data_IF_057359668929
#
_entry.id   IF_057359668929
#
_cell.length_a   1.000
_cell.length_b   1.000
_cell.length_c   1.000
_cell.angle_alpha   90.00
_cell.angle_beta   90.00
_cell.angle_gamma   90.00
#
_symmetry.space_group_name_H-M   'P 1'
#
loop_
_entity.id
_entity.type
_entity.pdbx_description
1 polymer ?
#
# COMPACT_ATOMS: atom_id res chain seq x y z
N UNK A 1 -30.60 -2.68 -23.84
CA UNK A 1 -30.06 -3.51 -24.96
C UNK A 1 -28.88 -3.51 -24.31
N UNK A 2 -28.36 -4.75 -25.18
CA UNK A 2 -26.99 -5.17 -24.79
C UNK A 2 -26.45 -4.59 -25.88
N UNK A 3 -25.34 -3.44 -25.60
CA UNK A 3 -23.96 -2.87 -26.68
C UNK A 3 -23.35 -3.93 -27.18
N UNK A 4 -23.58 -3.73 -28.71
CA UNK A 4 -22.24 -5.03 -29.47
C UNK A 4 -20.98 -4.05 -29.28
N UNK A 5 -19.61 -4.93 -29.12
CA UNK A 5 -18.52 -3.98 -29.33
C UNK A 5 -18.09 -3.44 -30.72
N UNK A 6 -17.55 -2.38 -30.79
CA UNK A 6 -17.46 -1.57 -31.60
C UNK A 6 -16.55 -2.29 -32.59
N UNK A 7 -16.54 -1.89 -33.98
CA UNK A 7 -15.99 -2.26 -34.71
C UNK A 7 -14.17 -1.78 -34.61
N UNK A 8 -14.33 -0.89 -34.40
CA UNK A 8 -12.90 -0.01 -34.05
C UNK A 8 -12.12 -0.70 -32.96
N UNK A 9 -12.94 -1.61 -32.20
CA UNK A 9 -12.36 -2.55 -31.40
C UNK A 9 -11.52 -3.97 -31.91
N UNK A 10 -11.53 -4.15 -32.84
CA UNK A 10 -11.25 -5.27 -33.29
C UNK A 10 -9.78 -5.79 -33.55
N UNK A 11 -8.59 -5.20 -33.17
CA UNK A 11 -7.41 -5.14 -32.86
C UNK A 11 -6.98 -5.52 -31.47
N UNK A 12 -8.23 -5.34 -30.28
CA UNK A 12 -8.04 -5.39 -29.13
C UNK A 12 -8.24 -7.37 -28.88
N UNK A 13 -7.49 -7.83 -27.47
CA UNK A 13 -7.51 -9.39 -27.28
C UNK A 13 -8.62 -9.50 -26.95
N UNK A 14 -9.34 -8.30 -26.56
CA UNK A 14 -11.00 -8.82 -25.49
C UNK A 14 -11.89 -8.63 -26.65
N UNK A 15 -11.69 -8.67 -27.75
CA UNK A 15 -12.56 -8.27 -29.04
C UNK A 15 -13.19 -9.65 -29.09
N UNK A 16 -12.07 -10.70 -29.21
CA UNK A 16 -12.91 -12.27 -29.13
C UNK A 16 -12.71 -12.79 -27.71
N UNK A 17 -11.93 -12.48 -26.85
CA UNK A 17 -11.39 -13.45 -25.66
C UNK A 17 -12.70 -12.77 -24.35
N UNK A 18 -13.30 -11.27 -24.64
CA UNK A 18 -13.95 -10.86 -23.43
C UNK A 18 -15.21 -10.74 -23.96
N UNK A 19 -16.07 -10.81 -22.64
CA UNK A 19 -17.56 -10.80 -22.39
C UNK A 19 -17.96 -8.89 -23.00
N UNK A 20 -19.37 -8.72 -22.96
CA UNK A 20 -19.48 -7.32 -22.84
C UNK A 20 -19.11 -6.35 -23.65
N UNK A 21 -19.66 -4.64 -23.26
CA UNK A 21 -18.93 -4.18 -23.92
C UNK A 21 -19.81 -2.38 -23.30
N UNK A 22 -19.13 -2.08 -22.50
CA UNK A 22 -19.34 -0.53 -22.14
C UNK A 22 -19.01 0.55 -22.32
N UNK A 23 -19.27 1.54 -22.87
CA UNK A 23 -18.97 2.88 -23.25
C UNK A 23 -19.10 3.74 -21.65
N UNK A 24 -19.74 3.88 -20.82
CA UNK A 24 -19.22 4.02 -19.89
C UNK A 24 -21.08 4.95 -19.29
N UNK A 25 -21.03 5.36 -17.69
CA UNK A 25 -21.98 6.29 -17.86
C UNK A 25 -21.53 7.46 -17.36
N UNK A 26 -21.87 8.72 -19.00
CA UNK A 26 -21.64 9.80 -18.86
C UNK A 26 -22.45 10.67 -18.62
N UNK A 27 -22.06 11.53 -17.73
CA UNK A 27 -23.11 12.78 -17.29
C UNK A 27 -22.47 13.80 -17.46
N UNK A 28 -23.38 14.76 -18.32
CA UNK A 28 -22.98 16.15 -19.40
C UNK A 28 -22.73 17.06 -17.95
N UNK A 29 -21.71 17.96 -18.68
CA UNK A 29 -20.55 18.73 -17.76
C UNK A 29 -20.23 18.03 -16.34
N UNK A 30 -20.51 16.64 -15.90
CA UNK A 30 -19.59 15.88 -14.77
C UNK A 30 -18.51 16.64 -14.48
N UNK A 31 -18.32 17.24 -13.35
CA UNK A 31 -17.17 17.73 -12.53
C UNK A 31 -16.16 16.34 -11.60
N UNK A 32 -16.63 15.85 -11.84
CA UNK A 32 -15.86 14.23 -11.02
C UNK A 32 -16.16 13.05 -11.50
N UNK A 33 -14.99 12.25 -11.97
CA UNK A 33 -15.58 11.16 -12.86
C UNK A 33 -14.77 9.88 -12.54
N UNK A 34 -15.60 8.92 -11.78
CA UNK A 34 -15.09 7.72 -11.46
C UNK A 34 -14.34 7.03 -12.73
N UNK A 35 -13.44 6.45 -12.47
CA UNK A 35 -12.79 5.41 -13.19
C UNK A 35 -12.24 3.58 -12.63
N UNK A 36 -12.95 2.72 -12.74
CA UNK A 36 -13.00 1.45 -12.53
C UNK A 36 -12.00 0.47 -13.21
N UNK A 37 -11.79 -0.70 -13.34
CA UNK A 37 -10.70 -1.57 -13.53
C UNK A 37 -11.15 -2.23 -14.99
N UNK A 38 -12.05 -3.02 -14.90
CA UNK A 38 -13.08 -3.34 -16.37
C UNK A 38 -14.30 -4.26 -16.06
N UNK A 39 -15.32 -4.49 -16.78
CA UNK A 39 -16.54 -4.78 -16.66
C UNK A 39 -16.40 -6.19 -15.67
N UNK A 40 -17.03 -5.66 -14.21
CA UNK A 40 -18.44 -7.26 -14.01
C UNK A 40 -18.95 -7.89 -14.69
N UNK A 41 -19.31 -8.97 -14.62
CA UNK A 41 -20.33 -10.65 -15.18
C UNK A 41 -21.33 -9.50 -15.02
N UNK A 42 -22.09 -9.55 -14.36
CA UNK A 42 -23.50 -8.57 -14.43
C UNK A 42 -23.14 -7.29 -15.41
N UNK A 43 -22.00 -6.45 -15.12
CA UNK A 43 -22.02 -5.17 -16.03
C UNK A 43 -21.87 -6.04 -17.46
N UNK A 44 -21.01 -6.56 -18.04
CA UNK A 44 -20.86 -7.46 -19.47
C UNK A 44 -22.31 -7.77 -19.63
N UNK A 45 -23.62 -8.51 -19.24
CA UNK A 45 -24.65 -8.45 -19.36
C UNK A 45 -25.40 -7.46 -19.30
N UNK A 46 -25.52 -5.98 -18.73
CA UNK A 46 -26.10 -4.86 -18.63
C UNK A 46 -25.67 -3.78 -19.57
N UNK A 47 -24.00 -4.18 -20.16
CA UNK A 47 -23.54 -3.34 -20.88
C UNK A 47 -23.34 -1.60 -20.00
N UNK A 48 -23.67 -1.58 -18.74
CA UNK A 48 -23.17 -0.43 -18.08
C UNK A 48 -22.31 -1.06 -16.87
N UNK A 49 -21.41 -0.20 -16.20
CA UNK A 49 -20.46 0.10 -15.39
C UNK A 49 -21.38 -0.15 -13.77
N UNK A 50 -20.30 -0.99 -12.88
CA UNK A 50 -21.05 -0.67 -11.74
C UNK A 50 -22.32 -1.21 -11.24
N UNK A 51 -23.22 -2.22 -12.29
CA UNK A 51 -24.63 -2.44 -11.87
C UNK A 51 -24.57 -3.31 -10.77
N UNK A 52 -23.52 -4.49 -10.45
CA UNK A 52 -23.51 -5.74 -9.65
C UNK A 52 -22.98 -5.46 -8.25
N UNK A 53 -22.73 -6.57 -7.04
CA UNK A 53 -22.24 -6.03 -5.89
C UNK A 53 -21.31 -5.10 -6.18
N UNK A 54 -20.28 -5.10 -6.61
CA UNK A 54 -19.33 -3.72 -6.68
C UNK A 54 -20.08 -2.45 -7.09
N UNK A 55 -20.70 -2.31 -7.53
CA UNK A 55 -21.66 -1.14 -7.61
C UNK A 55 -22.63 -0.64 -6.54
N UNK A 56 -23.24 -1.68 -5.71
CA UNK A 56 -23.99 -1.86 -4.66
C UNK A 56 -23.39 -0.92 -3.47
N UNK A 57 -21.59 -1.88 -3.56
CA UNK A 57 -20.84 -1.26 -2.67
C UNK A 57 -20.61 0.32 -3.12
N UNK A 58 -20.11 0.53 -4.08
CA UNK A 58 -19.97 2.00 -4.64
C UNK A 58 -21.15 3.23 -4.35
N UNK A 59 -22.19 2.87 -4.73
CA UNK A 59 -22.99 3.69 -4.60
C UNK A 59 -23.54 3.90 -3.18
N UNK A 60 -23.80 2.82 -1.79
CA UNK A 60 -23.04 3.44 -0.36
C UNK A 60 -22.04 4.18 0.04
N UNK A 61 -20.84 3.97 -0.70
CA UNK A 61 -19.84 4.88 -0.59
C UNK A 61 -20.55 6.48 -1.13
N UNK A 62 -21.16 6.50 -2.34
CA UNK A 62 -21.29 7.79 -2.93
C UNK A 62 -22.31 8.52 -2.00
N UNK A 63 -23.46 7.48 -1.78
CA UNK A 63 -24.45 8.03 -0.61
C UNK A 63 -23.90 8.78 0.70
N UNK A 64 -23.04 7.70 1.15
CA UNK A 64 -22.39 7.93 2.56
C UNK A 64 -21.98 10.11 2.55
N UNK A 65 -20.87 10.28 1.22
CA UNK A 65 -20.65 11.06 1.11
C UNK A 65 -21.86 12.42 0.88
N UNK A 66 -22.61 12.33 0.49
CA UNK A 66 -23.52 12.96 -0.42
C UNK A 66 -23.44 13.04 -1.73
N UNK A 67 -23.00 12.16 -2.55
CA UNK A 67 -22.96 12.30 -3.95
C UNK A 67 -23.83 11.32 -4.60
N UNK A 68 -24.14 12.21 -5.29
CA UNK A 68 -25.71 11.34 -6.51
C UNK A 68 -24.69 10.44 -7.53
N UNK A 69 -25.12 9.62 -7.99
CA UNK A 69 -24.41 8.69 -8.82
C UNK A 69 -24.64 9.16 -10.76
N UNK A 70 -26.21 9.77 -10.46
CA UNK A 70 -26.24 10.77 -11.91
C UNK A 70 -25.63 11.95 -12.06
N UNK A 71 -24.92 12.39 -10.81
CA UNK A 71 -24.01 13.47 -11.18
C UNK A 71 -22.32 13.49 -11.20
N UNK A 72 -22.03 11.78 -11.41
CA UNK A 72 -20.91 11.71 -12.05
C UNK A 72 -20.51 10.91 -12.93
N UNK A 73 -20.01 10.99 -13.58
CA UNK A 73 -19.74 10.10 -15.18
C UNK A 73 -18.78 9.03 -14.14
N UNK A 74 -19.13 7.62 -15.20
CA UNK A 74 -18.89 6.03 -14.16
C UNK A 74 -17.89 5.67 -15.74
N UNK A 75 -16.72 5.40 -15.77
CA UNK A 75 -16.09 4.58 -16.99
C UNK A 75 -15.27 3.49 -16.51
N UNK A 76 -14.73 2.82 -16.46
CA UNK A 76 -13.80 1.95 -16.71
C UNK A 76 -12.53 1.64 -17.35
N UNK A 77 -11.25 1.41 -17.20
CA UNK A 77 -9.90 1.24 -17.53
C UNK A 77 -9.76 0.61 -19.15
N UNK A 78 -10.75 -0.60 -19.00
CA UNK A 78 -11.01 -1.38 -20.12
C UNK A 78 -12.79 -1.61 -20.19
N UNK A 79 -13.13 -1.60 -20.85
CA UNK A 79 -14.82 -1.23 -21.68
C UNK A 79 -15.38 -2.88 -21.78
N UNK A 80 -14.35 -3.91 -21.48
CA UNK A 80 -14.99 -5.34 -21.89
C UNK A 80 -14.74 -6.28 -20.55
N UNK A 81 -15.48 -6.91 -19.99
CA UNK A 81 -14.65 -8.14 -19.13
C UNK A 81 -13.69 -8.90 -20.09
N UNK A 82 -12.67 -9.06 -18.87
CA UNK A 82 -11.65 -9.92 -19.01
C UNK A 82 -12.23 -11.38 -18.95
N UNK A 83 -11.81 -12.50 -19.48
CA UNK A 83 -11.57 -14.20 -19.30
C UNK A 83 -11.61 -14.25 -18.03
N UNK A 84 -12.31 -15.07 -16.84
CA UNK A 84 -12.67 -15.36 -15.86
C UNK A 84 -12.27 -14.22 -14.87
N UNK A 85 -12.66 -12.68 -15.00
CA UNK A 85 -12.42 -11.51 -14.44
C UNK A 85 -10.54 -11.48 -14.23
N UNK A 86 -9.97 -11.89 -14.87
CA UNK A 86 -8.77 -11.62 -14.88
C UNK A 86 -8.16 -10.40 -15.94
N UNK A 87 -7.89 -9.41 -15.05
CA UNK A 87 -7.36 -8.57 -16.14
C UNK A 87 -5.69 -8.12 -15.82
N UNK A 88 -5.15 -8.20 -14.11
CA UNK A 88 -4.41 -8.06 -13.57
C UNK A 88 -2.99 -9.22 -13.90
N UNK A 89 -1.86 -8.32 -14.03
CA UNK A 89 -0.57 -9.43 -14.71
C UNK A 89 -1.22 -10.33 -16.11
N UNK A 90 -2.20 -10.46 -16.73
CA UNK A 90 -2.80 -11.10 -17.60
C UNK A 90 -2.11 -10.43 -18.95
N UNK A 91 -1.37 -11.68 -20.09
CA UNK A 91 -0.98 -11.52 -20.95
C UNK A 91 -1.59 -10.67 -22.01
N UNK A 92 -2.89 -10.33 -21.64
CA UNK A 92 -3.47 -9.06 -22.63
C UNK A 92 -3.62 -7.66 -22.00
N UNK A 93 -3.22 -7.65 -20.75
CA UNK A 93 -3.45 -6.47 -19.86
C UNK A 93 -3.04 -5.13 -20.83
N UNK A 94 -1.74 -4.97 -21.03
CA UNK A 94 -1.21 -3.65 -21.35
C UNK A 94 -1.83 -3.18 -22.85
N UNK A 95 -1.95 -4.76 -23.76
CA UNK A 95 -2.56 -4.25 -25.69
C UNK A 95 -3.89 -4.06 -25.36
N UNK A 96 -5.10 -4.62 -24.35
CA UNK A 96 -6.31 -3.82 -24.10
C UNK A 96 -6.36 -2.27 -23.40
N UNK A 97 -5.65 -2.38 -22.30
CA UNK A 97 -5.38 -1.06 -21.89
C UNK A 97 -4.98 -0.09 -22.75
N UNK A 98 -4.11 0.02 -23.73
CA UNK A 98 -3.30 0.80 -24.73
C UNK A 98 -4.61 0.78 -25.87
N UNK A 99 -5.46 -0.18 -26.35
CA UNK A 99 -6.56 -0.32 -27.14
C UNK A 99 -7.88 0.56 -27.10
N UNK A 100 -8.21 0.31 -24.88
CA UNK A 100 -9.39 1.36 -24.90
C UNK A 100 -8.94 2.39 -24.52
N UNK A 101 -7.76 3.34 -24.33
CA UNK A 101 -7.49 4.63 -25.00
C UNK A 101 -8.74 5.57 -25.39
N UNK A 102 -8.94 5.04 -26.63
CA UNK A 102 -9.81 5.67 -27.12
C UNK A 102 -11.24 6.04 -26.68
N UNK A 103 -11.86 4.95 -25.76
CA UNK A 103 -12.84 5.00 -24.67
C UNK A 103 -12.57 5.67 -23.91
N UNK A 104 -11.90 5.68 -23.47
CA UNK A 104 -11.46 6.34 -22.32
C UNK A 104 -11.21 7.99 -22.40
N UNK A 105 -11.25 8.70 -23.56
CA UNK A 105 -10.71 9.92 -24.26
C UNK A 105 -12.39 11.03 -23.76
N UNK A 106 -13.45 9.43 -23.72
CA UNK A 106 -14.68 9.79 -23.62
C UNK A 106 -15.33 10.39 -22.62
N UNK A 107 -14.37 9.94 -21.26
CA UNK A 107 -14.46 10.29 -19.66
C UNK A 107 -13.76 11.55 -19.52
N UNK A 108 -12.06 12.16 -20.55
CA UNK A 108 -11.22 12.89 -20.28
C UNK A 108 -11.72 14.50 -20.78
N UNK A 109 -13.02 14.74 -19.87
CA UNK A 109 -13.36 15.87 -20.75
C UNK A 109 -12.98 16.96 -19.72
N UNK A 110 -12.59 18.06 -20.30
CA UNK A 110 -12.69 19.68 -19.76
C UNK A 110 -13.24 19.62 -18.61
N UNK A 111 -14.60 19.52 -18.42
CA UNK A 111 -15.44 19.94 -17.29
C UNK A 111 -15.32 19.27 -16.42
N UNK A 112 -13.90 17.80 -16.53
CA UNK A 112 -14.31 17.20 -15.37
C UNK A 112 -12.83 17.79 -14.39
N UNK A 113 -12.68 18.33 -13.28
CA UNK A 113 -11.92 18.87 -12.37
C UNK A 113 -11.43 17.31 -11.25
N UNK A 114 -11.96 15.90 -11.42
CA UNK A 114 -11.27 15.50 -10.51
C UNK A 114 -10.91 13.82 -11.22
N UNK A 115 -10.43 13.19 -11.56
CA UNK A 115 -10.91 12.17 -11.44
C UNK A 115 -10.72 11.64 -10.57
N UNK A 116 -11.56 10.55 -9.70
CA UNK A 116 -11.30 9.29 -9.17
C UNK A 116 -11.01 7.83 -9.43
N UNK A 117 -9.85 7.42 -9.16
CA UNK A 117 -9.72 5.30 -10.28
C UNK A 117 -9.73 5.10 -8.88
N UNK A 118 -10.30 3.90 -8.82
CA UNK A 118 -11.00 2.93 -8.31
C UNK A 118 -9.99 1.45 -8.39
N UNK A 119 -9.12 0.97 -7.74
CA UNK A 119 -7.78 0.31 -8.21
C UNK A 119 -6.49 0.65 -8.54
N UNK A 120 -5.17 -0.33 -8.07
CA UNK A 120 -4.19 -0.09 -9.02
C UNK A 120 -4.13 0.01 -10.31
N UNK A 121 -5.47 -0.91 -11.19
CA UNK A 121 -4.89 -0.72 -12.88
C UNK A 121 -5.69 0.28 -13.46
N UNK A 122 -6.96 0.85 -12.64
CA UNK A 122 -7.65 2.14 -13.11
C UNK A 122 -6.36 3.56 -12.96
N UNK A 123 -5.75 3.62 -11.56
CA UNK A 123 -4.78 4.34 -11.27
C UNK A 123 -3.56 4.30 -12.37
N UNK A 124 -2.90 3.75 -12.48
CA UNK A 124 -2.12 3.57 -13.33
C UNK A 124 -2.34 4.00 -14.45
N UNK A 125 -3.50 3.74 -15.34
CA UNK A 125 -3.93 3.88 -16.68
C UNK A 125 -4.00 5.43 -16.45
N UNK A 126 -4.88 5.87 -15.87
CA UNK A 126 -5.60 7.06 -16.29
C UNK A 126 -3.64 8.36 -15.77
N UNK A 127 -2.94 7.85 -14.52
CA UNK A 127 -1.90 8.35 -14.55
C UNK A 127 -0.72 8.40 -15.92
N UNK A 128 -1.07 7.34 -16.78
CA UNK A 128 -0.08 6.67 -17.67
C UNK A 128 -0.74 7.84 -19.41
N UNK A 129 -2.09 7.68 -18.92
CA UNK A 129 -2.68 8.45 -20.09
C UNK A 129 -2.87 9.58 -20.05
N UNK A 130 -1.77 10.76 -19.16
CA UNK A 130 -1.52 11.74 -18.76
C UNK A 130 -0.28 12.10 -18.52
N UNK A 131 0.64 10.91 -18.66
CA UNK A 131 2.28 11.09 -18.85
C UNK A 131 2.94 10.89 -17.40
N UNK A 132 2.10 10.65 -16.33
CA UNK A 132 2.40 10.54 -15.23
C UNK A 132 3.26 8.95 -14.39
N UNK A 133 3.92 8.72 -13.85
CA UNK A 133 4.72 7.51 -13.63
C UNK A 133 3.70 6.69 -12.35
N UNK A 134 3.36 5.56 -12.22
CA UNK A 134 2.87 4.69 -11.20
C UNK A 134 3.93 4.05 -10.69
N UNK A 135 4.48 3.30 -9.52
CA UNK A 135 5.43 2.71 -9.28
C UNK A 135 4.79 2.44 -7.64
N UNK A 136 4.46 0.95 -7.13
CA UNK A 136 3.95 0.38 -5.75
C UNK A 136 2.99 -0.34 -5.95
N UNK A 137 2.49 0.03 -3.98
CA UNK A 137 1.53 -0.34 -4.01
C UNK A 137 0.16 0.90 -3.89
N UNK A 138 -1.04 0.32 -4.01
CA UNK A 138 -1.95 1.32 -4.18
C UNK A 138 -2.19 1.80 -2.47
N UNK A 139 -1.58 1.53 -1.77
CA UNK A 139 -1.73 1.68 -0.58
C UNK A 139 -0.70 3.29 0.25
N UNK A 140 0.43 3.28 -0.93
CA UNK A 140 0.98 4.31 -0.64
C UNK A 140 0.50 5.22 -1.34
N UNK A 141 -0.89 5.22 -2.61
CA UNK A 141 -1.28 6.10 -3.43
C UNK A 141 -2.56 6.79 -2.91
N UNK A 142 -3.62 5.78 -2.38
CA UNK A 142 -4.81 6.08 -2.10
C UNK A 142 -5.08 7.10 -1.58
N UNK A 143 -5.98 8.35 -1.86
CA UNK A 143 -6.41 9.22 -1.17
C UNK A 143 -5.59 10.38 -1.15
N UNK A 144 -4.02 10.70 -1.69
CA UNK A 144 -3.37 11.38 -2.43
C UNK A 144 -4.17 12.27 -3.23
N UNK A 145 -3.36 13.34 -3.82
CA UNK A 145 -3.98 14.40 -4.54
C UNK A 145 -2.63 14.27 -5.62
N UNK A 146 -3.20 14.20 -6.85
CA UNK A 146 -2.53 14.31 -7.97
C UNK A 146 -2.87 15.40 -9.25
N UNK A 147 -1.62 16.66 -9.15
CA UNK A 147 -2.28 17.26 -10.17
C UNK A 147 -1.84 16.76 -11.43
N UNK A 148 -3.11 16.77 -12.29
CA UNK A 148 -2.35 16.52 -14.13
C UNK A 148 -2.32 17.59 -14.91
N UNK A 149 -3.14 18.50 -14.75
CA UNK A 149 -3.33 19.49 -15.53
C UNK A 149 -3.36 20.90 -14.43
N UNK A 150 -3.99 22.17 -15.09
CA UNK A 150 -3.61 23.26 -14.17
C UNK A 150 -5.28 22.84 -13.29
N UNK A 151 -6.33 22.71 -13.87
CA UNK A 151 -7.39 22.55 -12.82
C UNK A 151 -8.44 20.87 -12.94
N UNK A 152 -7.34 20.12 -13.07
CA UNK A 152 -7.61 18.85 -13.66
C UNK A 152 -6.71 17.56 -12.39
N UNK A 153 -7.58 16.95 -11.47
CA UNK A 153 -6.62 16.40 -10.51
C UNK A 153 -7.14 14.70 -10.17
N UNK A 154 -5.92 14.12 -9.70
CA UNK A 154 -6.41 12.59 -9.65
C UNK A 154 -6.01 12.25 -8.23
N UNK A 155 -7.73 11.56 -7.66
CA UNK A 155 -7.57 11.19 -6.47
C UNK A 155 -7.88 9.23 -6.34
N UNK A 156 -6.78 8.38 -6.08
CA UNK A 156 -6.65 7.03 -6.02
C UNK A 156 -8.01 6.51 -4.91
N UNK A 157 -8.11 5.66 -5.40
CA UNK A 157 -8.48 4.89 -3.95
C UNK A 157 -9.13 3.10 -4.17
N UNK A 158 -9.90 2.59 -3.25
CA UNK A 158 -9.21 1.44 -3.18
C UNK A 158 -10.55 1.15 -3.96
N UNK A 159 -10.73 -0.19 -5.18
CA UNK A 159 -11.48 -0.89 -6.03
C UNK A 159 -12.80 -1.21 -4.97
N UNK A 160 -14.20 -1.32 -5.40
CA UNK A 160 -15.42 -1.92 -4.41
C UNK A 160 -15.15 -3.35 -4.36
N UNK A 161 -15.01 -4.08 -5.45
CA UNK A 161 -14.51 -6.01 -5.07
C UNK A 161 -13.46 -6.16 -4.65
N UNK A 162 -12.67 -5.46 -4.52
CA UNK A 162 -11.59 -6.15 -3.31
C UNK A 162 -11.89 -5.54 -2.00
N UNK A 163 -13.06 -4.40 -1.88
CA UNK A 163 -13.97 -4.12 -0.91
C UNK A 163 -14.71 -5.47 0.08
N UNK A 164 -15.00 -5.70 -0.93
CA UNK A 164 -15.99 -7.01 -0.79
C UNK A 164 -15.23 -8.56 -0.57
N UNK A 165 -13.90 -8.71 -1.10
CA UNK A 165 -13.16 -9.76 -0.68
C UNK A 165 -12.45 -9.79 0.27
N UNK A 166 -13.22 -9.19 1.93
CA UNK A 166 -12.79 -9.11 2.89
C UNK A 166 -11.88 -8.10 3.42
N UNK A 167 -11.69 -6.92 2.08
CA UNK A 167 -11.45 -5.76 2.96
C UNK A 167 -11.92 -4.54 3.61
N UNK A 168 -13.17 -5.00 4.07
CA UNK A 168 -14.27 -3.79 4.49
C UNK A 168 -14.15 -3.02 5.12
N UNK A 169 -12.76 -2.83 5.67
CA UNK A 169 -11.93 -2.29 6.97
C UNK A 169 -12.45 -0.58 6.13
N UNK A 170 -11.25 -1.06 4.84
CA UNK A 170 -11.17 0.21 4.21
C UNK A 170 -12.13 1.19 3.39
N UNK A 171 -13.54 0.58 3.87
CA UNK A 171 -14.50 1.35 2.84
C UNK A 171 -14.54 2.70 3.39
N UNK A 172 -13.98 3.00 4.59
CA UNK A 172 -14.50 4.61 5.14
C UNK A 172 -12.86 5.31 4.50
N UNK A 173 -11.69 4.75 4.30
CA UNK A 173 -10.64 5.43 3.04
C UNK A 173 -11.22 5.32 1.96
N UNK A 174 -11.94 4.91 1.31
CA UNK A 174 -12.90 4.92 0.14
C UNK A 174 -13.48 6.10 -0.07
N UNK A 175 -14.56 6.30 1.55
CA UNK A 175 -15.41 7.73 1.24
C UNK A 175 -14.58 8.88 1.81
N UNK A 176 -13.43 8.71 2.18
CA UNK A 176 -12.57 10.08 2.47
C UNK A 176 -12.03 10.77 1.42
N UNK A 177 -11.80 9.46 0.01
CA UNK A 177 -11.05 9.53 -1.31
C UNK A 177 -11.94 10.31 -1.91
N UNK A 178 -13.55 10.05 -1.61
CA UNK A 178 -14.27 10.66 -2.73
C UNK A 178 -14.57 11.91 -2.18
N UNK A 179 -14.84 12.20 -0.50
CA UNK A 179 -14.97 13.61 0.19
C UNK A 179 -13.81 14.34 -0.29
N UNK A 180 -12.44 14.46 -0.50
CA UNK A 180 -11.36 14.58 -0.67
C UNK A 180 -12.10 15.22 -2.09
N UNK A 181 -12.11 14.56 -3.06
CA UNK A 181 -12.98 14.77 -4.43
C UNK A 181 -13.21 16.08 -4.75
N UNK A 182 -14.75 15.53 -3.67
CA UNK A 182 -15.56 16.62 -3.65
C UNK A 182 -15.12 18.34 -3.64
N UNK A 183 -14.88 18.29 -2.13
CA UNK A 183 -13.50 19.22 -1.90
C UNK A 183 -12.95 19.91 -2.74
N UNK A 184 -11.70 19.18 -3.22
CA UNK A 184 -11.14 19.45 -4.64
C UNK A 184 -11.98 20.14 -5.75
N UNK A 185 -12.89 19.38 -6.16
CA UNK A 185 -13.94 19.99 -7.08
C UNK A 185 -15.21 21.31 -7.00
N UNK A 186 -15.08 21.35 -6.10
CA UNK A 186 -15.47 22.44 -5.33
C UNK A 186 -14.90 24.10 -4.99
N UNK A 187 -13.66 23.93 -3.83
CA UNK A 187 -12.43 24.77 -4.19
C UNK A 187 -11.16 25.01 -4.99
N UNK A 188 -10.83 23.77 -5.95
CA UNK A 188 -9.63 23.99 -6.17
C UNK A 188 -8.86 22.88 -5.26
N UNK A 189 -7.30 22.66 -5.46
CA UNK A 189 -6.58 22.23 -4.87
C UNK A 189 -5.07 23.19 -4.94
N UNK A 190 -4.43 23.58 -3.99
CA UNK A 190 -3.19 23.96 -4.12
C UNK A 190 -2.42 22.29 -3.08
N UNK A 191 -1.37 22.04 -3.89
CA UNK A 191 -0.61 20.87 -3.23
C UNK A 191 0.34 21.78 -2.24
N UNK A 192 0.46 21.35 -1.04
CA UNK A 192 1.26 22.08 0.13
C UNK A 192 2.81 21.71 -0.30
N UNK A 193 3.53 23.00 -0.56
CA UNK A 193 5.11 22.49 -0.76
C UNK A 193 5.73 22.06 0.79
N UNK A 194 6.29 20.97 0.36
CA UNK A 194 7.71 20.57 1.25
C UNK A 194 8.82 20.86 1.06
N UNK A 195 9.66 21.61 1.37
CA UNK A 195 10.52 21.60 1.24
C UNK A 195 11.68 20.63 1.44
N UNK A 196 12.55 20.35 0.91
CA UNK A 196 13.17 19.25 1.48
C UNK A 196 14.80 19.31 1.35
N UNK A 197 15.38 19.23 2.75
CA UNK A 197 16.91 19.61 2.77
C UNK A 197 17.78 18.75 2.49
N UNK A 198 18.48 18.57 1.66
CA UNK A 198 19.15 16.92 0.89
C UNK A 198 20.46 16.99 1.18
N UNK A 199 21.37 16.39 2.08
CA UNK A 199 22.57 16.33 2.34
C UNK A 199 23.13 17.85 2.60
N UNK A 200 22.82 19.35 2.99
CA UNK A 200 23.17 20.33 3.58
C UNK A 200 24.49 20.18 3.99
N UNK A 201 25.53 21.33 3.40
CA UNK A 201 26.60 21.25 4.34
C UNK A 201 26.51 21.26 5.72
N UNK A 202 27.26 20.98 6.29
CA UNK A 202 27.10 21.30 8.03
C UNK A 202 27.00 22.20 8.37
N UNK A 203 28.12 23.52 8.18
CA UNK A 203 27.32 24.65 8.68
C UNK A 203 26.07 25.52 8.07
N UNK A 204 25.44 24.78 7.18
CA UNK A 204 23.73 25.03 6.64
C UNK A 204 23.12 24.70 7.49
N UNK A 205 23.02 23.19 7.74
CA UNK A 205 22.14 22.54 9.09
C UNK A 205 22.78 23.12 10.27
N UNK A 206 23.21 23.42 10.59
CA UNK A 206 23.58 24.00 12.04
C UNK A 206 22.58 25.46 11.75
N UNK A 207 23.33 25.74 11.03
CA UNK A 207 22.54 27.58 10.96
C UNK A 207 21.26 27.27 10.73
N UNK A 208 20.75 26.39 10.04
CA UNK A 208 19.24 26.40 9.53
C UNK A 208 18.31 25.77 10.26
N UNK A 209 19.11 24.42 11.43
CA UNK A 209 18.41 23.40 11.74
C UNK A 209 18.21 23.84 13.01
N UNK A 210 19.44 23.46 13.47
CA UNK A 210 20.37 23.14 14.95
C UNK A 210 19.83 24.46 15.52
N UNK A 211 20.12 25.57 15.11
CA UNK A 211 20.12 27.09 15.76
C UNK A 211 18.65 26.97 15.76
N UNK A 212 17.78 26.86 14.96
CA UNK A 212 16.37 26.94 15.07
C UNK A 212 15.95 26.23 16.04
N UNK A 213 15.66 25.11 16.33
CA UNK A 213 15.89 24.34 17.59
C UNK A 213 15.70 24.84 18.86
N UNK A 214 17.04 25.52 18.97
CA UNK A 214 17.06 26.43 20.59
C UNK A 214 16.04 27.10 20.79
N UNK A 215 15.70 27.82 19.73
CA UNK A 215 14.29 28.98 19.63
C UNK A 215 13.08 28.13 19.84
N UNK A 216 12.89 26.84 19.32
CA UNK A 216 11.42 25.88 19.73
C UNK A 216 11.47 25.91 21.76
N UNK A 217 9.96 26.64 21.68
CA UNK A 217 9.87 25.97 23.42
C UNK A 217 9.67 24.31 23.07
N UNK A 218 10.39 23.91 24.32
CA UNK A 218 11.04 22.21 24.34
C UNK A 218 9.15 21.22 25.16
N UNK A 219 8.38 22.17 25.45
CA UNK A 219 7.00 21.30 25.63
C UNK A 219 6.24 21.81 25.08
N UNK A 220 5.90 22.35 23.48
CA UNK A 220 5.14 22.21 22.26
C UNK A 220 5.83 21.94 21.23
N UNK A 221 6.91 22.14 20.99
CA UNK A 221 7.72 21.33 19.88
C UNK A 221 8.25 20.11 19.71
N UNK A 222 7.84 19.24 18.37
CA UNK A 222 8.18 17.69 18.46
C UNK A 222 9.56 18.10 17.11
N UNK A 223 9.90 17.11 17.41
CA UNK A 223 11.40 16.59 16.02
C UNK A 223 10.96 15.16 16.01
N UNK A 224 10.34 15.24 14.16
CA UNK A 224 10.24 14.21 13.57
C UNK A 224 11.69 13.60 13.75
N UNK A 225 12.21 12.38 13.75
CA UNK A 225 13.31 11.42 13.51
C UNK A 225 12.67 10.35 12.85
N UNK A 226 13.42 9.82 12.01
CA UNK A 226 13.48 8.71 11.03
C UNK A 226 15.45 8.42 10.85
N UNK A 227 15.04 6.93 10.28
CA UNK A 227 16.49 6.57 10.23
C UNK A 227 16.58 5.61 8.45
N UNK A 228 17.03 5.60 7.75
CA UNK A 228 17.28 4.61 6.69
C UNK A 228 19.16 4.28 7.36
N UNK A 229 18.37 2.79 6.89
CA UNK A 229 19.43 1.38 6.91
C UNK A 229 19.64 0.50 5.84
N UNK A 230 21.14 0.01 5.88
CA UNK A 230 21.45 -0.50 4.67
C UNK A 230 20.57 -2.35 4.60
N UNK A 231 19.87 -2.08 3.66
CA UNK A 231 19.17 -3.48 3.09
C UNK A 231 20.19 -4.89 2.80
N UNK A 232 20.32 -5.18 3.97
CA UNK A 232 20.61 -7.12 3.41
C UNK A 232 19.24 -7.67 2.94
N UNK A 233 19.69 -8.09 1.11
CA UNK A 233 18.55 -8.51 1.13
C UNK A 233 18.11 -9.65 1.56
N UNK A 234 16.76 -10.30 2.04
CA UNK A 234 15.44 -11.18 1.60
C UNK A 234 14.84 -11.83 2.79
N UNK A 235 15.20 -10.98 4.17
CA UNK A 235 14.50 -11.80 5.10
C UNK A 235 13.83 -10.74 6.26
N UNK A 236 12.94 -11.12 6.91
CA UNK A 236 11.83 -10.18 7.45
C UNK A 236 12.73 -9.27 8.88
N UNK A 237 11.88 -8.08 8.84
CA UNK A 237 12.81 -7.04 9.52
C UNK A 237 12.59 -7.21 10.66
N UNK A 238 11.96 -8.15 11.32
CA UNK A 238 12.28 -8.56 13.02
C UNK A 238 13.55 -9.51 13.44
N UNK A 239 13.45 -10.33 12.20
CA UNK A 239 14.97 -11.88 12.64
C UNK A 239 16.10 -10.66 12.70
N UNK A 240 16.56 -9.74 11.98
CA UNK A 240 17.96 -8.59 11.98
C UNK A 240 17.89 -7.91 12.65
N UNK A 241 17.42 -7.70 14.26
CA UNK A 241 17.92 -6.72 15.34
C UNK A 241 18.60 -7.37 15.86
N UNK A 242 18.92 -8.41 15.77
CA UNK A 242 20.06 -9.50 16.79
C UNK A 242 21.13 -9.84 15.64
N UNK A 243 21.40 -9.52 14.73
CA UNK A 243 22.44 -9.49 13.99
C UNK A 243 23.68 -8.52 13.62
N UNK A 244 23.32 -7.49 14.13
CA UNK A 244 24.12 -6.16 14.24
C UNK A 244 24.93 -6.06 13.30
N UNK A 245 24.36 -6.40 11.83
CA UNK A 245 24.41 -5.92 10.14
C UNK A 245 23.97 -4.69 9.80
N UNK A 246 23.16 -4.36 10.30
CA UNK A 246 22.35 -3.11 9.59
C UNK A 246 23.00 -1.64 10.11
N UNK A 247 23.94 -0.73 9.26
CA UNK A 247 24.13 0.33 9.00
C UNK A 247 23.22 1.24 9.07
N UNK A 248 23.21 2.13 10.13
CA UNK A 248 22.17 3.56 9.71
C UNK A 248 23.46 4.36 8.26
N UNK A 249 22.68 4.67 7.35
CA UNK A 249 23.22 5.27 6.37
C UNK A 249 22.94 6.59 6.74
N UNK A 250 21.54 7.26 6.81
CA UNK A 250 21.15 8.56 6.73
C UNK A 250 20.53 8.58 7.85
N UNK A 251 19.91 9.90 8.16
CA UNK A 251 18.88 10.22 9.40
C UNK A 251 18.63 11.60 9.12
N UNK A 252 16.91 11.65 9.39
CA UNK A 252 15.86 12.51 8.75
C UNK A 252 15.57 13.00 10.01
N UNK A 253 15.40 14.46 9.86
CA UNK A 253 14.82 15.59 10.59
C UNK A 253 13.37 16.21 10.28
N UNK A 254 12.40 16.89 10.96
CA UNK A 254 11.87 17.58 10.84
C UNK A 254 11.51 17.90 12.19
N UNK A 255 11.21 19.73 12.26
CA UNK A 255 10.87 20.41 13.20
C UNK A 255 9.45 21.41 13.38
N UNK A 256 9.22 21.37 11.72
CA UNK A 256 7.78 21.69 11.31
C UNK A 256 7.04 21.28 10.05
N UNK A 257 6.19 21.04 9.74
CA UNK A 257 4.99 20.59 8.31
C UNK A 257 5.30 20.83 7.05
N UNK A 258 6.70 22.11 7.05
CA UNK A 258 6.75 22.18 5.86
C UNK A 258 8.42 22.11 5.23
N UNK A 259 8.89 21.49 6.67
CA UNK A 259 10.32 21.42 5.99
C UNK A 259 10.77 20.03 6.72
N UNK A 260 11.16 19.49 5.46
CA UNK A 260 11.99 18.20 5.65
C UNK A 260 13.56 18.11 5.38
N UNK A 261 14.25 17.52 6.62
CA UNK A 261 15.89 17.96 6.45
C UNK A 261 16.41 16.07 6.56
N UNK A 262 17.59 16.19 5.63
CA UNK A 262 18.03 14.59 5.54
C UNK A 262 19.27 14.75 5.30
N UNK A 263 20.48 13.64 6.24
CA UNK A 263 21.83 14.19 6.48
C UNK A 263 22.35 12.51 6.13
N UNK A 264 23.56 12.57 6.04
CA UNK A 264 24.44 11.10 5.66
C UNK A 264 25.08 11.03 7.26
N UNK A 265 24.73 9.99 7.27
CA UNK A 265 25.70 9.05 8.47
C UNK A 265 26.51 8.88 8.77
N UNK A 266 27.72 10.33 8.70
CA UNK A 266 28.74 10.56 8.36
C UNK A 266 29.45 11.04 9.71
N UNK A 267 30.93 11.28 9.90
CA UNK A 267 31.31 12.09 11.25
C UNK A 267 31.40 13.67 11.01
N UNK A 268 31.12 14.14 10.04
CA UNK A 268 31.06 15.48 9.46
C UNK A 268 29.50 16.29 10.59
N UNK A 269 28.61 15.02 10.45
CA UNK A 269 27.18 15.40 10.86
C UNK A 269 27.25 15.00 12.68
N UNK A 270 27.86 14.03 12.83
CA UNK A 270 28.08 13.44 14.25
C UNK A 270 27.66 14.55 15.49
N UNK A 271 28.49 15.54 15.48
CA UNK A 271 28.09 16.42 16.59
C UNK A 271 26.74 17.16 16.62
N UNK A 272 26.31 17.87 15.84
CA UNK A 272 25.30 17.82 15.21
C UNK A 272 23.77 17.18 15.07
N UNK A 273 23.95 15.74 15.17
CA UNK A 273 23.20 14.63 15.27
C UNK A 273 22.48 14.24 16.60
N UNK A 274 23.72 14.58 17.64
CA UNK A 274 24.01 14.20 18.58
C UNK A 274 23.58 15.60 19.63
N UNK A 275 23.50 16.82 19.07
CA UNK A 275 23.01 18.20 19.45
C UNK A 275 21.53 17.76 19.05
N UNK A 276 21.12 17.29 17.95
CA UNK A 276 19.74 17.49 17.75
C UNK A 276 18.68 16.29 18.79
N UNK A 277 20.08 14.98 18.75
CA UNK A 277 19.21 14.07 19.70
C UNK A 277 19.05 13.95 20.85
N UNK A 278 19.77 14.74 21.46
CA UNK A 278 20.02 15.23 23.02
C UNK A 278 18.86 16.36 23.45
N UNK A 279 18.59 17.11 22.19
CA UNK A 279 17.76 18.50 22.64
C UNK A 279 16.80 17.50 23.25
N UNK A 280 15.92 18.51 24.07
CA UNK A 280 15.16 18.58 25.29
C UNK A 280 13.65 17.85 24.66
N UNK A 281 13.51 18.23 23.44
CA UNK A 281 12.10 18.53 22.89
C UNK A 281 11.50 16.88 22.55
N UNK A 282 10.04 16.37 22.63
CA UNK A 282 9.92 15.36 21.91
C UNK A 282 10.51 15.03 20.92
N UNK A 283 10.41 13.39 20.82
CA UNK A 283 10.91 12.77 19.67
C UNK A 283 9.87 12.11 19.19
N UNK A 284 9.19 11.88 18.17
CA UNK A 284 8.45 12.08 17.35
C UNK A 284 9.51 10.98 15.81
N UNK A 285 8.68 9.50 16.50
CA UNK A 285 9.18 8.62 14.98
C UNK A 285 7.69 7.70 14.63
N UNK A 286 8.35 6.86 13.73
CA UNK A 286 6.92 6.11 13.12
C UNK A 286 7.70 5.07 13.26
N UNK A 287 6.95 3.77 14.21
CA UNK A 287 7.89 2.52 14.34
C UNK A 287 9.37 2.83 15.25
N UNK A 288 9.53 3.54 16.16
CA UNK A 288 10.40 4.16 17.36
C UNK A 288 10.98 2.76 17.69
N UNK A 289 10.31 1.55 17.65
CA UNK A 289 10.73 0.29 18.29
C UNK A 289 12.03 -0.38 17.38
N UNK A 290 12.24 0.41 15.92
CA UNK A 290 12.56 -0.05 15.11
C UNK A 290 13.99 0.70 14.66
N UNK A 291 14.15 2.34 15.17
CA UNK A 291 14.72 2.93 14.77
C UNK A 291 15.55 3.40 16.12
N UNK A 292 14.74 3.39 17.71
CA UNK A 292 15.90 3.95 19.07
C UNK A 292 16.52 2.57 19.42
N UNK A 293 16.50 1.65 19.12
CA UNK A 293 17.48 0.47 19.39
C UNK A 293 18.97 0.83 18.63
N UNK A 294 18.67 0.98 17.51
CA UNK A 294 19.52 0.35 16.04
C UNK A 294 20.29 2.25 16.64
N UNK A 295 20.22 3.65 17.02
CA UNK A 295 20.31 4.50 17.10
C UNK A 295 21.32 4.23 18.63
N UNK A 296 20.85 3.69 19.50
CA UNK A 296 21.53 3.48 20.77
C UNK A 296 23.03 2.94 20.60
N UNK A 297 22.24 1.56 19.79
CA UNK A 297 23.87 0.95 19.23
C UNK A 297 24.76 1.45 18.82
N UNK A 298 24.61 2.55 18.25
CA UNK A 298 25.66 4.11 17.32
C UNK A 298 26.44 4.21 18.65
N UNK A 299 25.90 4.36 19.84
CA UNK A 299 26.07 5.03 21.18
C UNK A 299 25.34 6.52 21.57
N UNK A 300 24.28 6.80 20.31
CA UNK A 300 23.67 7.53 20.25
C UNK A 300 22.49 7.97 21.82
N UNK A 301 22.40 9.04 22.29
CA UNK A 301 21.40 9.75 23.71
C UNK A 301 20.53 9.94 22.84
N UNK A 302 19.23 9.78 23.11
CA UNK A 302 18.40 10.18 23.00
C UNK A 302 17.19 11.20 23.99
N UNK A 303 17.37 11.83 24.51
CA UNK A 303 16.72 12.87 25.40
C UNK A 303 15.41 12.96 25.31
N UNK A 304 14.65 13.61 26.44
CA UNK A 304 13.28 13.95 26.23
C UNK A 304 12.08 13.02 25.94
N UNK A 305 10.85 12.70 25.52
CA UNK A 305 9.76 12.03 25.58
C UNK A 305 9.92 11.15 24.01
N UNK A 306 9.94 9.98 23.99
CA UNK A 306 10.03 9.13 22.40
C UNK A 306 8.28 9.11 22.29
N UNK A 307 8.06 9.49 21.55
CA UNK A 307 6.52 9.02 20.73
C UNK A 307 6.20 8.37 19.73
N UNK A 308 5.61 7.08 19.96
CA UNK A 308 5.16 6.38 18.48
C UNK A 308 4.22 7.03 17.46
N UNK A 309 4.05 7.62 16.48
CA UNK A 309 2.73 8.04 16.01
C UNK A 309 2.21 6.89 15.07
N UNK A 310 3.18 5.68 15.03
CA UNK A 310 2.60 4.78 14.39
C UNK A 310 1.19 3.60 15.71
N UNK A 311 1.62 4.02 16.90
CA UNK A 311 0.86 3.26 18.05
C UNK A 311 -0.25 4.75 18.11
N UNK A 312 0.05 5.62 18.06
CA UNK A 312 -0.87 6.57 17.89
C UNK A 312 -1.96 6.63 17.25
N UNK A 313 -1.66 6.44 16.03
CA UNK A 313 -2.74 5.60 14.34
C UNK A 313 -3.42 4.06 14.91
N UNK A 314 -2.54 3.40 15.52
CA UNK A 314 -3.15 2.23 16.05
C UNK A 314 -4.04 2.33 17.30
N UNK A 315 -3.99 2.80 17.68
CA UNK A 315 -5.21 2.88 18.94
C UNK A 315 -6.78 4.05 18.52
N UNK A 316 -6.39 4.67 17.67
CA UNK A 316 -7.90 5.01 16.78
C UNK A 316 -7.74 4.33 15.78
N UNK A 317 -7.42 4.00 14.87
CA UNK A 317 -7.73 3.14 13.84
C UNK A 317 -6.95 1.05 13.96
N UNK A 318 -7.45 0.82 14.76
CA UNK A 318 -6.65 -0.53 15.36
C UNK A 318 -6.91 -1.78 14.21
N UNK A 319 -7.78 -1.23 12.91
CA UNK A 319 -8.27 -2.41 11.71
C UNK A 319 -7.66 -1.96 10.66
N UNK A 320 -6.86 -0.44 10.47
CA UNK A 320 -6.39 -0.25 9.49
C UNK A 320 -5.24 -0.58 9.29
N UNK A 321 -4.60 -0.37 8.01
CA UNK A 321 -2.79 -0.67 7.80
C UNK A 321 -2.04 0.52 8.75
N UNK A 322 -0.90 0.84 9.30
CA UNK A 322 -0.34 1.42 10.03
C UNK A 322 0.99 1.74 9.22
N UNK A 323 1.38 1.61 8.10
CA UNK A 323 2.32 1.89 7.31
C UNK A 323 1.97 3.85 6.86
N UNK A 324 3.55 4.66 7.24
CA UNK A 324 3.15 5.86 6.85
C UNK A 324 2.62 6.18 5.79
N UNK A 325 2.77 5.29 4.58
CA UNK A 325 2.73 6.17 3.17
C UNK A 325 1.26 5.65 3.24
N UNK A 326 0.44 5.04 3.99
CA UNK A 326 -1.17 4.78 3.90
C UNK A 326 -1.45 5.56 5.50
N UNK A 327 -1.18 6.16 6.30
CA UNK A 327 -1.67 7.03 7.44
C UNK A 327 -1.67 8.40 6.67
N UNK A 328 -0.89 8.65 5.93
CA UNK A 328 -0.02 9.95 5.70
C UNK A 328 -1.47 10.89 4.81
N UNK A 329 -2.21 10.11 4.05
CA UNK A 329 -3.05 10.76 3.25
C UNK A 329 -4.25 11.17 3.87
N UNK A 330 -4.45 11.16 4.93
CA UNK A 330 -5.67 11.65 5.95
C UNK A 330 -5.08 12.63 6.70
N UNK A 331 -3.97 13.44 6.73
CA UNK A 331 -3.40 14.52 7.41
C UNK A 331 -2.21 15.20 6.61
N UNK A 332 -1.13 14.27 5.86
CA UNK A 332 -0.59 14.75 5.02
C UNK A 332 -1.20 15.65 3.99
N UNK A 333 -1.03 16.59 3.26
CA UNK A 333 -1.19 16.48 2.18
C UNK A 333 -0.73 16.72 1.03
N UNK A 334 0.67 16.05 0.93
CA UNK A 334 1.31 16.00 0.04
C UNK A 334 0.92 14.63 -0.87
N UNK A 335 1.28 14.96 -2.43
CA UNK A 335 1.51 13.88 -2.87
C UNK A 335 2.17 12.64 -2.69
N UNK A 336 1.84 11.38 -3.62
CA UNK A 336 2.33 10.20 -3.04
C UNK A 336 4.30 10.19 -3.64
N UNK A 337 4.81 9.86 -2.38
CA UNK A 337 5.87 10.15 -2.18
C UNK A 337 7.23 8.77 -1.78
N UNK A 338 6.61 7.50 -1.55
CA UNK A 338 7.01 6.47 -0.97
C UNK A 338 7.37 5.47 -2.09
N UNK A 339 7.61 6.15 -3.73
CA UNK A 339 8.18 5.24 -5.06
C UNK A 339 9.38 5.71 -5.03
N UNK A 340 9.73 6.97 -4.24
CA UNK A 340 11.24 7.99 -4.57
C UNK A 340 12.24 7.33 -3.87
N UNK A 341 12.16 6.24 -3.05
CA UNK A 341 12.86 5.44 -2.31
C UNK A 341 13.96 4.89 -3.44
N UNK A 342 13.63 4.52 -4.25
CA UNK A 342 14.50 3.66 -5.40
C UNK A 342 15.25 4.64 -6.28
N UNK A 343 14.65 5.95 -6.25
CA UNK A 343 14.98 6.93 -7.36
C UNK A 343 15.79 8.26 -7.14
N UNK A 344 15.37 8.69 -6.34
CA UNK A 344 15.91 9.82 -5.16
C UNK A 344 15.79 9.69 -3.28
N UNK A 345 16.54 8.68 -2.94
CA UNK A 345 16.28 8.27 -1.82
C UNK A 345 16.45 9.90 -0.92
N UNK A 346 17.49 10.57 -1.12
CA UNK A 346 17.55 11.69 0.09
C UNK A 346 16.02 12.39 0.10
N UNK A 347 15.78 12.94 -1.29
CA UNK A 347 14.10 13.51 -1.19
C UNK A 347 13.08 12.52 -0.50
N UNK A 348 13.53 11.25 -0.36
CA UNK A 348 12.32 10.44 -0.19
C UNK A 348 12.27 10.26 1.49
N UNK A 349 13.15 10.51 2.11
CA UNK A 349 14.12 10.71 3.31
C UNK A 349 13.58 11.77 3.92
N UNK A 350 13.55 12.52 3.35
CA UNK A 350 13.61 13.97 3.70
C UNK A 350 11.90 14.34 3.60
N UNK A 351 11.53 13.68 2.90
CA UNK A 351 9.36 13.75 3.14
C UNK A 351 8.97 12.83 4.05
N UNK A 352 9.63 11.55 4.46
CA UNK A 352 9.31 10.93 5.17
C UNK A 352 9.49 11.48 6.88
N UNK A 353 10.53 12.10 7.13
CA UNK A 353 10.09 13.04 8.28
C UNK A 353 9.59 14.44 8.36
N UNK A 354 9.11 14.54 7.54
CA UNK A 354 8.02 16.15 7.32
C UNK A 354 6.55 15.32 7.17
N UNK A 355 6.17 13.83 6.72
CA UNK A 355 5.37 12.82 6.80
C UNK A 355 4.90 12.61 8.11
N UNK A 356 5.97 11.91 8.94
CA UNK A 356 5.62 11.54 10.27
C UNK A 356 5.39 12.55 11.45
N UNK A 357 6.23 14.35 10.94
CA UNK A 357 5.65 15.41 11.65
C UNK A 357 4.21 15.66 11.70
N UNK A 358 3.92 15.59 10.57
CA UNK A 358 2.37 16.15 10.08
C UNK A 358 0.97 14.86 10.38
N UNK A 359 1.52 13.64 10.46
CA UNK A 359 0.73 12.54 11.03
C UNK A 359 0.32 12.54 12.09
N UNK A 360 1.96 12.63 12.94
CA UNK A 360 2.11 13.12 14.45
C UNK A 360 0.62 13.82 15.15
N UNK A 361 1.30 14.96 14.41
CA UNK A 361 0.25 16.42 14.98
C UNK A 361 -1.20 16.01 14.93
N UNK A 362 -1.74 15.29 13.37
CA UNK A 362 -3.13 15.12 13.21
C UNK A 362 -3.57 13.73 13.73
N UNK A 363 -2.56 13.16 14.43
CA UNK A 363 -3.13 12.24 15.23
C UNK A 363 -3.35 12.58 16.75
N UNK A 364 -2.52 13.19 17.18
CA UNK A 364 -2.63 14.25 18.74
C UNK A 364 -3.84 14.84 18.47
N UNK A 365 -3.95 15.50 17.28
CA UNK A 365 -5.41 16.55 17.20
C UNK A 365 -6.50 15.45 17.44
N UNK A 366 -7.17 14.11 16.67
CA UNK A 366 -7.87 13.01 16.70
C UNK A 366 -7.97 12.64 18.41
N UNK A 367 -6.84 12.62 19.23
CA UNK A 367 -6.94 11.78 19.88
C UNK A 367 -7.40 12.56 20.99
N UNK A 368 -7.02 14.01 21.08
CA UNK A 368 -7.38 15.08 21.58
C UNK A 368 -9.02 15.48 21.83
N UNK A 369 -9.49 15.21 20.84
CA UNK A 369 -10.56 15.25 20.30
C UNK A 369 -11.60 14.34 21.01
N UNK A 370 -11.24 12.74 20.83
CA UNK A 370 -11.50 12.00 21.23
C UNK A 370 -11.66 11.67 22.99
N UNK A 371 -10.57 12.55 23.45
CA UNK A 371 -10.43 12.39 24.72
C UNK A 371 -9.49 10.94 25.37
N UNK A 372 -8.51 10.77 24.49
CA UNK A 372 -7.45 9.31 24.42
C UNK A 372 -6.01 9.86 24.69
N UNK A 373 -5.88 11.10 24.34
CA UNK A 373 -4.84 11.21 24.22
C UNK A 373 -3.93 11.37 25.96
N UNK A 374 -4.48 11.54 26.97
CA UNK A 374 -3.68 11.13 28.43
C UNK A 374 -3.65 9.54 28.23
N UNK A 375 -4.42 9.05 27.98
CA UNK A 375 -4.39 7.44 27.84
C UNK A 375 -3.40 6.92 27.17
N UNK A 376 -3.42 7.28 25.59
CA UNK A 376 -2.28 7.38 24.75
C UNK A 376 -0.83 7.24 25.54
N UNK A 377 -0.54 8.58 26.00
CA UNK A 377 0.66 9.57 26.48
C UNK A 377 0.94 7.78 27.58
N UNK A 378 0.13 7.99 29.01
CA UNK A 378 0.63 7.11 30.18
C UNK A 378 1.00 5.64 29.52
N UNK A 379 -0.14 5.21 28.35
CA UNK A 379 0.50 3.41 28.37
C UNK A 379 0.87 3.46 27.06
N UNK A 380 1.05 3.96 25.86
CA UNK A 380 2.30 3.53 24.44
C UNK A 380 3.19 4.82 24.98
N UNK A 381 3.36 5.02 25.88
CA UNK A 381 4.22 6.04 25.72
C UNK A 381 5.31 6.07 26.62
N UNK A 382 4.65 5.86 28.33
CA UNK A 382 5.12 6.39 29.43
C UNK A 382 5.99 4.88 29.76
N UNK A 383 4.52 3.87 30.04
CA UNK A 383 4.58 2.50 30.63
C UNK A 383 5.73 1.85 29.43
N UNK A 384 5.40 1.77 28.09
CA UNK A 384 5.77 1.24 27.36
C UNK A 384 7.12 1.50 27.46
N UNK A 385 7.98 2.74 27.73
CA UNK A 385 9.42 3.18 27.55
C UNK A 385 9.85 3.18 29.06
N UNK A 386 9.00 2.81 30.21
CA UNK A 386 9.50 2.89 31.34
C UNK A 386 9.37 1.29 32.35
N UNK A 387 8.71 0.64 31.72
CA UNK A 387 8.33 -0.98 31.79
C UNK A 387 8.63 -2.02 30.92
N UNK A 388 8.03 -1.64 29.65
CA UNK A 388 8.06 -2.54 28.64
C UNK A 388 9.51 -2.82 28.03
N UNK A 389 10.04 -1.79 27.59
CA UNK A 389 11.32 -2.00 26.92
C UNK A 389 12.26 -2.53 27.91
N UNK A 390 12.34 -1.92 29.02
CA UNK A 390 13.34 -2.26 30.25
C UNK A 390 13.46 -4.11 30.57
N UNK A 391 11.90 -4.64 30.24
CA UNK A 391 11.80 -6.07 30.66
C UNK A 391 11.96 -6.48 29.12
N UNK A 392 11.73 -6.07 28.15
CA UNK A 392 12.44 -6.81 26.97
C UNK A 392 14.08 -6.89 26.73
N UNK A 393 14.50 -5.71 26.80
CA UNK A 393 16.08 -5.96 26.94
C UNK A 393 16.67 -6.83 28.22
N UNK A 394 16.36 -7.06 29.90
CA UNK A 394 16.50 -8.06 30.54
C UNK A 394 15.97 -9.42 29.79
N UNK A 395 14.71 -9.72 28.53
CA UNK A 395 14.57 -10.68 27.90
C UNK A 395 14.18 -11.66 29.25
N UNK A 396 14.00 -13.24 28.38
CA UNK A 396 13.68 -13.99 29.20
C UNK A 396 14.83 -15.64 29.24
N UNK A 397 15.13 -15.93 30.26
CA UNK A 397 16.23 -16.84 30.29
C UNK A 397 15.92 -18.13 29.85
N UNK A 398 16.63 -18.60 28.81
CA UNK A 398 15.85 -20.61 28.22
C UNK A 398 17.16 -21.15 28.39
N UNK A 399 16.34 -22.76 28.83
CA UNK A 399 17.28 -23.63 28.62
C UNK A 399 17.34 -24.31 27.28
N UNK A 400 18.68 -23.75 26.69
CA UNK A 400 18.58 -24.03 25.00
C UNK A 400 18.70 -25.87 25.00
N UNK A 401 19.47 -26.24 26.21
CA UNK A 401 19.88 -27.87 25.97
C UNK A 401 18.29 -28.71 25.85
N UNK A 402 17.30 -27.92 26.92
CA UNK A 402 15.78 -28.48 26.56
C UNK A 402 14.78 -28.49 25.75
N UNK A 403 15.32 -26.91 25.51
CA UNK A 403 14.46 -26.42 24.11
C UNK A 403 14.59 -27.63 22.58
N UNK A 404 16.47 -27.79 22.73
CA UNK A 404 16.81 -28.82 21.47
C UNK A 404 16.10 -30.00 21.73
N UNK A 405 16.28 -30.77 23.06
CA UNK A 405 16.14 -32.14 22.89
C UNK A 405 14.05 -31.73 23.10
N UNK A 406 13.67 -31.09 23.13
CA UNK A 406 11.82 -30.79 23.25
C UNK A 406 11.88 -31.01 21.32
N UNK A 407 12.99 -30.23 20.81
CA UNK A 407 12.37 -29.86 19.04
C UNK A 407 12.65 -31.84 18.54
N UNK A 408 13.95 -32.17 19.17
CA UNK A 408 14.00 -33.43 18.37
C UNK A 408 12.69 -34.67 18.44
N UNK A 409 12.52 -34.37 20.06
CA UNK A 409 11.29 -35.50 20.12
C UNK A 409 9.86 -35.06 19.33
N UNK A 410 9.93 -33.64 19.55
CA UNK A 410 8.28 -33.23 18.63
C UNK A 410 9.00 -33.68 17.25
N UNK A 411 9.79 -33.93 16.19
CA UNK A 411 10.58 -33.79 15.12
C UNK A 411 10.07 -35.58 14.99
N UNK A 412 10.57 -36.16 15.96
CA UNK A 412 10.49 -37.68 15.87
C UNK A 412 9.39 -38.04 15.78
N UNK A 413 7.77 -37.34 16.80
CA UNK A 413 6.61 -38.02 16.91
C UNK A 413 5.62 -37.21 15.63
N UNK A 414 6.14 -36.04 14.97
CA UNK A 414 5.42 -35.81 13.67
C UNK A 414 6.27 -36.68 12.69
N UNK A 415 7.01 -37.14 12.79
CA UNK A 415 7.63 -38.16 11.28
C UNK A 415 7.03 -39.58 11.85
N UNK A 416 6.66 -39.53 12.78
CA UNK A 416 5.67 -41.26 13.32
C UNK A 416 4.24 -40.63 12.47
N UNK A 417 3.88 -39.96 12.83
CA UNK A 417 2.62 -39.45 12.78
C UNK A 417 2.43 -39.16 10.94
N UNK A 418 3.61 -38.66 10.00
CA UNK A 418 3.83 -38.48 8.65
C UNK A 418 3.47 -39.65 8.30
N UNK A 419 4.35 -40.66 8.49
CA UNK A 419 4.84 -41.89 8.51
C UNK A 419 2.92 -42.91 8.17
N UNK A 420 2.57 -42.64 9.70
CA UNK A 420 1.15 -43.22 9.92
C UNK A 420 0.43 -42.74 8.78
N UNK A 421 0.21 -41.69 8.26
CA UNK A 421 -0.73 -40.84 7.74
C UNK A 421 -0.34 -41.37 6.37
N UNK A 422 1.25 -41.35 5.55
CA UNK A 422 1.51 -42.06 4.46
C UNK A 422 0.93 -43.52 4.28
N UNK A 423 0.72 -44.54 5.08
CA UNK A 423 0.57 -45.34 5.24
C UNK A 423 -1.23 -46.18 5.16
N UNK A 424 -2.10 -44.66 5.17
CA UNK A 424 -3.20 -44.82 4.91
C UNK A 424 -3.95 -44.63 3.72
N UNK A 425 -3.07 -44.01 2.88
CA UNK A 425 -3.13 -43.22 1.54
C UNK A 425 -3.21 -44.38 0.66
N UNK A 426 -4.36 -44.52 -0.10
CA UNK A 426 -4.43 -45.63 -1.07
C UNK A 426 -3.42 -45.34 -2.40
N UNK A 427 -2.57 -46.14 -3.14
CA UNK A 427 -1.69 -46.29 -4.52
C UNK A 427 -2.28 -45.19 -5.61
N UNK A 428 -3.85 -45.50 -5.38
CA UNK A 428 -4.13 -44.96 -6.78
C UNK A 428 -4.19 -43.63 -6.41
N UNK A 429 -4.28 -43.21 -5.13
CA UNK A 429 -4.47 -41.21 -5.33
C UNK A 429 -2.93 -40.55 -4.63
N UNK A 430 -2.09 -41.98 -4.32
CA UNK A 430 -0.66 -41.31 -4.29
C UNK A 430 -0.17 -41.05 -5.80
N UNK A 431 0.51 -39.56 -6.12
CA UNK A 431 0.83 -39.41 -7.50
C UNK A 431 2.21 -39.94 -7.78
N UNK A 432 2.76 -40.30 -8.62
CA UNK A 432 3.73 -41.48 -9.08
C UNK A 432 4.82 -40.61 -9.24
N UNK A 433 6.30 -40.97 -8.39
CA UNK A 433 7.15 -40.50 -8.13
C UNK A 433 7.46 -39.43 -6.70
N UNK A 434 7.51 -40.12 -6.18
CA UNK A 434 8.35 -39.21 -4.52
C UNK A 434 7.56 -38.61 -3.13
N UNK A 435 6.16 -39.23 -3.32
CA UNK A 435 5.13 -38.48 -2.22
C UNK A 435 4.85 -37.30 -2.46
N UNK A 436 4.11 -36.99 -1.15
CA UNK A 436 3.77 -35.78 -1.16
C UNK A 436 5.23 -34.67 -0.89
N UNK A 437 5.58 -33.58 -1.70
CA UNK A 437 6.26 -32.86 -2.07
C UNK A 437 5.99 -31.42 -1.09
N UNK A 438 6.50 -30.92 0.06
CA UNK A 438 6.28 -29.94 0.62
C UNK A 438 6.62 -28.54 -0.57
N UNK A 439 5.65 -27.71 -0.87
CA UNK A 439 6.30 -26.57 -1.71
C UNK A 439 6.98 -25.46 -0.90
N UNK A 440 7.98 -25.41 -0.91
CA UNK A 440 9.01 -24.49 0.08
C UNK A 440 8.44 -23.38 0.63
N UNK A 441 7.27 -22.92 0.23
CA UNK A 441 6.69 -21.85 0.92
C UNK A 441 5.34 -21.57 1.93
N UNK A 442 4.80 -23.17 1.87
CA UNK A 442 3.56 -23.60 2.93
C UNK A 442 3.95 -23.70 4.12
N UNK A 443 3.04 -22.51 4.91
CA UNK A 443 2.99 -22.99 6.70
C UNK A 443 1.68 -23.64 7.11
N UNK A 444 1.07 -24.15 6.44
CA UNK A 444 0.09 -24.92 7.10
C UNK A 444 -0.15 -26.24 6.50
N UNK A 445 -0.73 -27.64 7.12
CA UNK A 445 -1.25 -28.48 6.60
C UNK A 445 -2.93 -28.51 5.94
N UNK A 446 -2.60 -28.78 4.98
CA UNK A 446 -4.41 -28.91 4.63
C UNK A 446 -5.00 -28.20 3.14
N UNK A 447 -4.37 -27.75 2.43
CA UNK A 447 -4.67 -27.47 0.76
C UNK A 447 -4.21 -28.18 -0.47
N UNK A 448 -4.60 -29.60 -0.51
CA UNK A 448 -4.28 -30.52 -1.54
C UNK A 448 -5.62 -29.85 -2.70
N UNK A 449 -4.29 -28.81 -3.72
CA UNK A 449 -4.92 -28.70 -4.93
C UNK A 449 -4.52 -30.04 -6.25
N UNK A 450 -5.78 -30.64 -6.52
CA UNK A 450 -5.44 -32.03 -7.86
C UNK A 450 -5.29 -31.13 -8.89
N UNK A 451 -4.04 -31.54 -9.12
CA UNK A 451 -3.38 -30.54 -10.66
C UNK A 451 -4.41 -31.08 -11.68
N UNK A 452 -5.47 -30.16 -12.34
CA UNK A 452 -5.94 -30.22 -13.24
C UNK A 452 -4.94 -31.00 -14.43
N UNK A 453 -5.03 -32.20 -14.94
CA UNK A 453 -4.33 -32.46 -15.94
C UNK A 453 -4.55 -32.10 -16.97
N UNK A 454 -3.77 -31.07 -17.70
CA UNK A 454 -3.85 -30.43 -18.89
C UNK A 454 -3.35 -31.84 -19.90
N UNK A 455 -4.55 -32.93 -20.52
CA UNK A 455 -4.62 -34.23 -21.29
C UNK A 455 -4.49 -33.07 -22.94
N UNK A 456 -3.06 -33.36 -22.95
CA UNK A 456 -2.47 -32.90 -24.35
C UNK A 456 -2.49 -34.60 -25.35
N UNK A 457 -3.08 -34.97 -25.68
CA UNK A 457 -4.26 -36.02 -26.40
C UNK A 457 -3.90 -35.50 -27.75
N UNK A 458 -2.42 -36.03 -28.67
CA UNK A 458 -2.55 -36.13 -30.12
C UNK A 458 -3.45 -37.49 -30.63
N UNK A 459 -4.26 -36.54 -31.68
CA UNK A 459 -5.33 -37.46 -32.28
C UNK A 459 -4.25 -38.80 -32.69
N UNK A 460 -4.84 -39.75 -32.71
CA UNK A 460 -3.98 -41.20 -33.41
C UNK A 460 -4.02 -41.44 -34.64
N UNK A 461 -5.47 -40.54 -35.16
CA UNK A 461 -6.06 -40.89 -36.52
C UNK A 461 -5.48 -40.27 -37.42
N UNK A 462 -5.18 -38.56 -37.35
CA UNK A 462 -5.37 -37.61 -37.93
C UNK A 462 -3.59 -36.43 -37.17
N UNK A 463 -3.04 -36.87 -35.92
CA UNK A 463 -2.21 -36.37 -35.77
C UNK A 463 -1.83 -35.11 -35.29
N UNK A 464 -3.02 -34.53 -35.00
CA UNK A 464 -3.07 -32.73 -34.52
C UNK A 464 -3.04 -33.13 -32.75
N UNK A 465 -3.20 -31.88 -32.45
CA UNK A 465 -2.64 -31.91 -30.93
C UNK A 465 -3.13 -30.72 -30.34
N UNK A 466 -4.50 -30.67 -29.46
CA UNK A 466 -5.25 -29.47 -28.61
C UNK A 466 -5.12 -29.95 -27.57
N UNK A 467 -5.25 -29.05 -26.59
CA UNK A 467 -4.85 -28.72 -25.14
C UNK A 467 -5.74 -28.16 -24.26
N UNK A 468 -7.29 -27.87 -24.88
CA UNK A 468 -8.12 -27.59 -23.81
C UNK A 468 -9.97 -28.54 -24.62
N UNK A 469 -10.02 -29.08 -25.77
CA UNK A 469 -11.33 -29.94 -26.02
C UNK A 469 -10.65 -31.13 -26.47
N UNK A 470 -12.06 -31.92 -26.48
CA UNK A 470 -11.89 -33.52 -27.03
C UNK A 470 -12.01 -33.08 -28.44
N UNK A 471 -11.09 -33.48 -29.35
CA UNK A 471 -10.60 -33.45 -31.14
C UNK A 471 -11.83 -34.53 -31.59
N UNK A 472 -12.95 -33.71 -32.26
CA UNK A 472 -13.75 -34.96 -33.05
C UNK A 472 -13.54 -34.74 -34.59
N UNK A 473 -12.95 -35.68 -35.27
CA UNK A 473 -12.37 -36.37 -36.50
C UNK A 473 -13.83 -36.25 -37.51
N UNK A 474 -14.01 -35.57 -37.97
CA UNK A 474 -14.58 -35.88 -38.96
C UNK A 474 -14.34 -36.89 -40.12
N UNK A 475 -15.41 -37.48 -40.08
CA UNK A 475 -15.29 -39.20 -41.38
C UNK A 475 -14.68 -38.77 -42.46
#
# INVERSE_FOLDING_TARGET
MIQAKLRECQGCPLFSKGEGFAAGELVQDSIITLVGEALGFEEAQHSTPFVGAAGEQLDRALKKVGLYRGSVTIGNAVSCRPPNNWLTNAPWEHACLNHCRVHRQNFYKPTTRVYVTLGAVATRTVLSDHGYPYEGKLENWHSTVIKLDDNQFLVPTFHPSYLLQGNQKLFNAQCFALRLAMEIAAFGWAPPHIETHVDPPPEVFEASFVRELEHLDSDCAWIAVDIETSSTSGEAEDEYLDSGLQRITRINFATDVYNGWTVPWENRYMELIQMVLNAPNPKVFWNERFDVPILKREGVTINGVVIDAMQGWHMLQPNLPMGLGFVAPFYCKVGPWKHLSSTAAGRYAALDAAATLQCAYGIAADLQGEKRWDAFHKYMTTFDHTVLHPAEDVGLMLDMDQVKSLQESLDKELSEIEERIQSQIPAEVMPLEGGWKRDPGDKWPGAFKKRVEQVTTCCTECGETDVTTRHECSE
#
